data_IF_727910343251
#
_entry.id   IF_727910343251
#
_cell.length_a   1.000
_cell.length_b   1.000
_cell.length_c   1.000
_cell.angle_alpha   90.00
_cell.angle_beta   90.00
_cell.angle_gamma   90.00
#
_symmetry.space_group_name_H-M   'P 1'
#
loop_
_entity.id
_entity.type
_entity.pdbx_description
1 polymer ?
#
# COMPACT_ATOMS: atom_id res chain seq x y z
N UNK A 1 -11.65 -15.52 -15.27
CA UNK A 1 -12.17 -16.36 -14.37
C UNK A 1 -13.02 -15.17 -13.44
N UNK A 2 -14.10 -15.89 -12.90
CA UNK A 2 -14.69 -15.70 -12.14
C UNK A 2 -15.13 -15.77 -10.83
N UNK A 3 -15.65 -15.40 -9.71
CA UNK A 3 -15.67 -15.89 -8.93
C UNK A 3 -16.82 -14.44 -7.96
N UNK A 4 -18.14 -15.27 -7.62
CA UNK A 4 -18.98 -14.93 -7.21
C UNK A 4 -19.15 -15.57 -5.57
N UNK A 5 -19.00 -14.44 -4.46
CA UNK A 5 -19.36 -14.98 -3.05
C UNK A 5 -18.76 -16.40 -2.99
N UNK A 6 -17.40 -16.59 -2.67
CA UNK A 6 -16.32 -17.78 -2.55
C UNK A 6 -15.16 -17.95 -2.46
N UNK A 7 -13.98 -18.20 -2.46
CA UNK A 7 -12.99 -18.49 -2.61
C UNK A 7 -12.26 -19.19 -3.52
N UNK A 8 -11.00 -18.48 -3.97
CA UNK A 8 -9.90 -19.24 -4.71
C UNK A 8 -8.69 -19.19 -4.62
N UNK A 9 -7.85 -19.99 -4.22
CA UNK A 9 -6.43 -19.89 -3.98
C UNK A 9 -5.80 -20.37 -5.04
N UNK A 10 -4.81 -19.12 -5.88
CA UNK A 10 -3.91 -19.68 -7.06
C UNK A 10 -2.79 -19.90 -6.68
N UNK A 11 -1.44 -20.67 -7.04
CA UNK A 11 -0.59 -21.12 -6.53
C UNK A 11 0.64 -20.98 -7.91
N UNK A 12 -0.30 -20.99 -9.11
CA UNK A 12 0.75 -21.42 -9.89
C UNK A 12 -0.02 -21.01 -11.51
N UNK A 13 0.60 -20.81 -12.73
CA UNK A 13 -0.15 -20.09 -13.85
C UNK A 13 -0.76 -19.61 -14.56
N UNK A 14 -1.23 -18.75 -15.38
CA UNK A 14 -1.53 -17.22 -16.00
C UNK A 14 -3.31 -17.34 -15.85
N UNK A 15 -3.53 -16.23 -15.30
CA UNK A 15 -5.18 -15.82 -14.34
C UNK A 15 -5.76 -14.87 -15.83
N UNK A 16 -6.22 -14.98 -16.59
CA UNK A 16 -6.36 -14.34 -17.50
C UNK A 16 -7.82 -13.27 -17.44
N UNK A 17 -8.00 -12.10 -17.51
CA UNK A 17 -9.27 -11.17 -17.05
C UNK A 17 -10.26 -11.89 -16.06
N UNK A 18 -10.01 -11.62 -14.69
CA UNK A 18 -10.59 -11.82 -13.62
C UNK A 18 -11.31 -11.02 -13.09
N UNK A 19 -12.78 -11.64 -12.27
CA UNK A 19 -13.47 -10.69 -11.72
C UNK A 19 -13.61 -11.69 -10.03
N UNK A 20 -13.66 -10.66 -9.24
CA UNK A 20 -13.80 -11.12 -7.73
C UNK A 20 -14.94 -10.69 -6.89
N UNK A 21 -16.21 -10.58 -7.31
CA UNK A 21 -17.35 -9.91 -6.50
C UNK A 21 -17.76 -10.78 -5.43
N UNK A 22 -18.72 -9.77 -4.59
CA UNK A 22 -19.77 -10.07 -3.63
C UNK A 22 -19.12 -10.05 -1.82
N UNK A 23 -19.21 -9.87 -0.97
CA UNK A 23 -19.01 -9.40 0.25
C UNK A 23 -18.12 -10.68 0.40
N UNK A 24 -17.99 -12.47 0.50
CA UNK A 24 -17.44 -13.10 0.77
C UNK A 24 -16.70 -13.44 -0.61
N UNK A 25 -16.53 -12.89 -1.57
CA UNK A 25 -15.70 -12.90 -2.68
C UNK A 25 -13.82 -12.93 -2.48
N UNK A 26 -13.11 -14.03 -2.45
CA UNK A 26 -11.75 -13.90 -1.61
C UNK A 26 -10.95 -14.54 -3.12
N UNK A 27 -10.14 -13.60 -3.68
CA UNK A 27 -8.88 -14.38 -4.74
C UNK A 27 -7.83 -13.83 -3.76
N UNK A 28 -6.79 -15.09 -3.58
CA UNK A 28 -5.48 -14.92 -3.07
C UNK A 28 -4.61 -15.98 -3.82
N UNK A 29 -3.46 -15.14 -4.54
CA UNK A 29 -2.37 -15.53 -5.28
C UNK A 29 -1.42 -15.54 -4.44
N UNK A 30 -0.91 -17.23 -3.80
CA UNK A 30 0.27 -17.44 -3.31
C UNK A 30 1.31 -17.12 -3.74
N UNK A 31 2.39 -17.06 -3.12
CA UNK A 31 3.22 -17.45 -3.28
C UNK A 31 3.68 -19.11 -4.21
N UNK A 32 4.68 -19.08 -5.09
CA UNK A 32 4.94 -20.29 -6.32
C UNK A 32 5.12 -21.24 -4.77
N UNK A 33 4.77 -22.88 -4.78
CA UNK A 33 5.46 -23.79 -4.40
C UNK A 33 6.94 -23.88 -5.05
N UNK A 34 7.65 -24.84 -4.49
CA UNK A 34 8.86 -25.45 -4.87
C UNK A 34 8.56 -25.95 -6.01
N UNK A 35 9.49 -25.06 -6.52
CA UNK A 35 9.51 -25.54 -8.53
C UNK A 35 8.79 -25.49 -9.75
N UNK A 36 7.68 -24.44 -9.11
CA UNK A 36 7.01 -23.89 -10.18
C UNK A 36 6.91 -22.29 -10.09
N UNK A 37 6.78 -21.66 -11.57
CA UNK A 37 6.77 -20.44 -12.00
C UNK A 37 5.43 -19.69 -10.86
N UNK A 38 6.01 -18.73 -11.09
CA UNK A 38 5.02 -17.63 -10.08
C UNK A 38 3.82 -17.45 -10.92
N UNK A 39 2.85 -17.38 -10.25
CA UNK A 39 1.67 -16.91 -10.74
C UNK A 39 1.44 -15.87 -11.63
N UNK A 40 0.57 -15.58 -12.49
CA UNK A 40 0.55 -14.27 -13.54
C UNK A 40 -0.80 -13.93 -13.66
N UNK A 41 -1.13 -12.67 -13.33
CA UNK A 41 -2.07 -11.88 -14.09
C UNK A 41 -2.03 -10.75 -14.75
N UNK A 42 -2.75 -11.39 -15.80
CA UNK A 42 -2.75 -10.47 -16.98
C UNK A 42 -4.29 -9.98 -17.59
N UNK A 43 -4.51 -9.03 -18.29
CA UNK A 43 -5.15 -8.26 -18.43
C UNK A 43 -6.22 -7.64 -17.37
N UNK A 44 -7.77 -7.71 -17.42
CA UNK A 44 -8.57 -6.81 -16.57
C UNK A 44 -8.41 -7.69 -15.19
N UNK A 45 -7.87 -7.16 -14.13
CA UNK A 45 -8.41 -7.69 -12.84
C UNK A 45 -9.40 -6.88 -12.02
N UNK A 46 -10.68 -7.27 -12.09
CA UNK A 46 -11.90 -6.52 -11.57
C UNK A 46 -12.30 -7.07 -10.14
N UNK A 47 -12.27 -6.25 -8.88
CA UNK A 47 -12.21 -6.64 -7.44
C UNK A 47 -13.74 -5.84 -7.07
N UNK A 48 -14.95 -6.20 -7.21
CA UNK A 48 -15.96 -5.33 -6.14
C UNK A 48 -16.94 -5.52 -5.13
N UNK A 49 -17.77 -5.39 -4.95
CA UNK A 49 -18.84 -5.07 -4.11
C UNK A 49 -18.40 -6.05 -2.57
N UNK A 50 -17.42 -5.23 -1.79
CA UNK A 50 -17.08 -5.77 -0.84
C UNK A 50 -15.86 -6.82 -0.97
N UNK A 51 -15.59 -7.76 -2.06
CA UNK A 51 -14.88 -8.71 -2.10
C UNK A 51 -12.93 -8.08 -1.64
N UNK A 52 -12.25 -9.11 -1.73
CA UNK A 52 -10.95 -9.20 -1.29
C UNK A 52 -10.02 -9.88 -2.21
N UNK A 53 -9.53 -8.94 -2.40
CA UNK A 53 -7.81 -9.49 -3.56
C UNK A 53 -6.85 -9.55 -2.57
N UNK A 54 -5.97 -10.78 -2.94
CA UNK A 54 -4.44 -10.69 -1.85
C UNK A 54 -3.48 -11.35 -3.21
N UNK A 55 -2.38 -10.71 -2.69
CA UNK A 55 -1.29 -11.09 -3.82
C UNK A 55 0.10 -11.26 -3.04
N UNK A 56 0.51 -12.37 -2.53
CA UNK A 56 1.68 -12.70 -2.58
C UNK A 56 3.03 -11.76 -3.40
N UNK A 57 4.40 -11.61 -2.54
CA UNK A 57 5.09 -10.21 -3.23
C UNK A 57 5.93 -11.18 -4.42
N UNK A 58 5.60 -12.75 -4.83
CA UNK A 58 6.44 -13.27 -5.77
C UNK A 58 5.52 -13.52 -7.26
N UNK A 59 4.39 -12.74 -7.40
CA UNK A 59 3.02 -12.81 -8.07
C UNK A 59 3.60 -12.05 -9.44
N UNK A 60 3.48 -12.41 -10.43
CA UNK A 60 3.45 -11.09 -11.84
C UNK A 60 2.63 -10.40 -12.12
N UNK A 61 2.44 -9.51 -11.43
CA UNK A 61 1.20 -8.44 -12.48
C UNK A 61 1.33 -7.61 -13.34
N UNK A 62 2.55 -7.51 -13.76
CA UNK A 62 3.21 -6.54 -14.72
C UNK A 62 2.01 -6.02 -15.95
N UNK A 63 1.49 -7.14 -16.10
CA UNK A 63 0.47 -6.82 -17.28
C UNK A 63 -1.05 -6.83 -16.92
N UNK A 64 -1.45 -6.75 -15.73
CA UNK A 64 -2.49 -6.65 -14.88
C UNK A 64 -2.71 -5.02 -14.74
N UNK A 65 -4.17 -4.87 -15.30
CA UNK A 65 -5.50 -4.06 -14.84
C UNK A 65 -5.95 -3.89 -14.17
N UNK A 66 -5.71 -3.16 -12.80
CA UNK A 66 -6.68 -3.67 -12.12
C UNK A 66 -7.40 -2.85 -11.52
N UNK A 67 -8.74 -2.78 -10.86
CA UNK A 67 -9.88 -1.79 -10.97
C UNK A 67 -10.75 -2.34 -9.81
N UNK A 68 -10.67 -1.43 -8.67
CA UNK A 68 -10.65 -1.69 -7.21
C UNK A 68 -12.20 -0.99 -7.28
N UNK A 69 -13.27 -1.38 -6.48
CA UNK A 69 -14.79 -1.35 -6.69
C UNK A 69 -15.37 -1.41 -5.05
N UNK A 70 -15.20 -0.47 -4.00
CA UNK A 70 -15.50 -0.60 -2.49
C UNK A 70 -15.02 -2.11 -2.19
N UNK A 71 -13.77 -2.19 -2.77
CA UNK A 71 -13.56 -3.87 -1.84
C UNK A 71 -11.94 -2.99 -1.64
N UNK A 72 -11.17 -4.19 -1.26
CA UNK A 72 -9.90 -4.58 -0.27
C UNK A 72 -8.86 -5.36 -1.57
N UNK A 73 -7.57 -4.38 -1.64
CA UNK A 73 -6.50 -5.40 -2.02
C UNK A 73 -5.51 -5.50 -1.27
N UNK A 74 -5.19 -6.36 -0.53
CA UNK A 74 -3.78 -6.53 -0.07
C UNK A 74 -2.43 -7.08 -0.17
N UNK A 75 -1.54 -6.39 -0.29
CA UNK A 75 -0.29 -6.91 -0.91
C UNK A 75 0.47 -7.48 0.59
N UNK A 76 0.79 -8.47 0.47
CA UNK A 76 2.02 -9.58 1.28
C UNK A 76 2.97 -9.54 0.77
N UNK A 77 3.78 -8.98 1.72
CA UNK A 77 5.50 -9.01 1.03
C UNK A 77 6.28 -10.47 1.26
N UNK A 78 7.04 -11.08 0.35
CA UNK A 78 7.42 -12.02 0.00
C UNK A 78 8.96 -12.02 1.19
N UNK A 79 9.01 -12.51 2.57
CA UNK A 79 9.38 -12.59 3.09
C UNK A 79 10.75 -13.69 3.39
N UNK A 80 10.54 -14.62 2.40
CA UNK A 80 11.41 -15.66 1.56
C UNK A 80 12.54 -15.91 1.34
N UNK A 81 12.96 -14.27 0.61
CA UNK A 81 14.34 -13.96 0.07
C UNK A 81 15.32 -12.49 0.49
N UNK A 82 16.05 -13.30 1.37
CA UNK A 82 17.32 -11.98 1.19
C UNK A 82 16.92 -10.93 1.32
N UNK A 83 16.57 -9.85 2.69
CA UNK A 83 16.10 -8.58 3.03
C UNK A 83 15.97 -7.51 1.64
N UNK A 84 15.02 -8.41 0.86
CA UNK A 84 14.79 -7.45 -0.16
C UNK A 84 13.38 -7.11 -0.49
N UNK A 85 13.03 -6.10 -0.76
CA UNK A 85 11.69 -5.44 -0.49
C UNK A 85 11.07 -5.97 -1.54
N UNK A 86 9.81 -6.60 -1.52
CA UNK A 86 8.95 -7.13 -2.35
C UNK A 86 8.10 -5.36 -3.46
N UNK A 87 8.44 -6.01 -4.52
CA UNK A 87 8.04 -5.04 -5.97
C UNK A 87 7.00 -5.58 -6.76
N UNK A 88 6.03 -4.78 -6.50
CA UNK A 88 4.95 -5.74 -7.44
C UNK A 88 4.66 -4.48 -8.37
N UNK A 89 4.41 -4.84 -10.01
CA UNK A 89 4.37 -3.53 -11.12
C UNK A 89 3.01 -4.05 -11.53
N UNK A 90 2.21 -2.59 -12.12
CA UNK A 90 1.21 -2.69 -12.35
C UNK A 90 0.92 -2.51 -13.62
N UNK A 91 -0.01 -2.25 -15.02
CA UNK A 91 -0.13 -1.46 -15.89
C UNK A 91 -0.55 -0.59 -15.66
N UNK A 92 -2.14 -0.72 -14.83
CA UNK A 92 -2.47 0.33 -14.26
C UNK A 92 -3.45 -0.35 -13.03
N UNK A 93 -4.04 1.36 -12.09
CA UNK A 93 -4.40 0.95 -10.81
C UNK A 93 -5.96 2.12 -11.00
N UNK A 94 -6.75 1.26 -11.12
CA UNK A 94 -8.18 2.19 -10.91
C UNK A 94 -8.93 1.57 -10.12
N UNK A 95 -9.56 2.80 -8.43
CA UNK A 95 -10.42 2.92 -7.44
C UNK A 95 -11.21 3.73 -7.29
N UNK A 96 -12.27 3.06 -6.72
CA UNK A 96 -13.50 3.67 -6.66
C UNK A 96 -13.95 3.22 -4.95
N UNK A 97 -13.45 4.14 -3.92
CA UNK A 97 -13.86 3.85 -2.92
C UNK A 97 -12.97 2.63 -2.40
N UNK A 98 -12.19 1.71 -2.62
CA UNK A 98 -11.32 0.80 -1.91
C UNK A 98 -10.25 1.21 -1.32
N UNK A 99 -10.09 0.21 -0.78
CA UNK A 99 -8.56 0.51 0.39
C UNK A 99 -7.35 -0.92 -0.23
N UNK A 100 -6.24 -0.28 -0.59
CA UNK A 100 -5.03 -1.09 -0.74
C UNK A 100 -4.60 -1.04 0.42
N UNK A 101 -3.74 -2.29 1.01
CA UNK A 101 -3.48 -2.67 2.41
C UNK A 101 -1.72 -2.92 2.24
N UNK A 102 -1.11 -2.41 2.27
CA UNK A 102 0.24 -2.77 2.15
C UNK A 102 1.15 -3.95 3.34
N UNK A 103 0.83 -5.34 3.65
CA UNK A 103 0.99 -5.78 4.76
C UNK A 103 2.36 -6.74 4.44
N UNK A 104 3.60 -6.51 5.72
CA UNK A 104 4.05 -7.83 6.24
C UNK A 104 3.19 -8.53 6.55
N UNK A 105 3.27 -10.07 6.19
CA UNK A 105 2.95 -11.15 6.79
C UNK A 105 3.10 -11.08 8.14
N UNK A 106 2.13 -11.61 9.13
CA UNK A 106 2.79 -11.43 10.54
C UNK A 106 3.88 -12.82 10.36
N UNK A 107 4.62 -12.57 10.39
CA UNK A 107 5.72 -13.58 10.94
C UNK A 107 5.95 -13.76 12.39
N UNK A 108 5.01 -15.24 12.56
CA UNK A 108 5.68 -15.98 14.11
C UNK A 108 6.78 -16.26 13.69
N UNK A 109 7.82 -15.13 13.63
CA UNK A 109 9.22 -15.30 14.10
C UNK A 109 9.96 -15.10 15.71
N UNK A 110 10.09 -16.07 16.22
CA UNK A 110 10.81 -16.37 17.62
C UNK A 110 11.96 -15.92 17.33
N UNK A 111 12.73 -15.13 16.37
CA UNK A 111 14.34 -14.90 16.64
C UNK A 111 14.62 -13.82 15.45
N UNK A 112 14.37 -12.73 15.19
CA UNK A 112 14.57 -12.24 14.40
C UNK A 112 14.64 -10.53 15.01
N UNK A 113 16.08 -9.66 14.61
CA UNK A 113 15.73 -8.59 15.35
C UNK A 113 14.98 -7.40 14.34
N UNK A 114 14.48 -6.05 14.86
CA UNK A 114 13.83 -5.18 14.36
C UNK A 114 14.23 -4.47 12.79
N UNK A 115 15.06 -4.56 12.16
CA UNK A 115 16.08 -4.86 11.23
C UNK A 115 15.44 -6.02 9.84
N UNK A 116 14.34 -6.46 10.17
CA UNK A 116 14.11 -7.32 8.89
C UNK A 116 12.54 -7.25 8.51
N UNK A 117 12.27 -5.90 8.51
CA UNK A 117 11.01 -5.89 7.70
C UNK A 117 10.88 -5.71 6.38
N UNK A 118 10.00 -6.22 5.73
CA UNK A 118 9.63 -6.26 3.82
C UNK A 118 9.26 -5.18 3.58
N UNK A 119 9.27 -4.90 3.43
CA UNK A 119 8.59 -3.25 2.25
C UNK A 119 8.44 -3.36 1.13
N UNK A 120 7.30 -3.07 0.89
CA UNK A 120 6.33 -2.81 -0.91
C UNK A 120 6.79 -1.67 -1.24
N UNK A 121 7.35 -1.98 -2.19
CA UNK A 121 7.21 -0.91 -3.42
C UNK A 121 6.17 -1.31 -4.61
N UNK A 122 4.70 -0.60 -4.73
CA UNK A 122 3.34 -0.80 -5.54
C UNK A 122 4.05 0.11 -6.77
N UNK A 123 4.19 -0.41 -7.97
CA UNK A 123 4.40 0.45 -8.92
C UNK A 123 3.46 0.52 -10.23
N UNK A 124 2.62 1.56 -10.80
CA UNK A 124 1.72 1.54 -11.91
C UNK A 124 1.99 2.56 -13.05
N UNK A 125 1.02 2.17 -14.18
CA UNK A 125 1.83 3.35 -15.01
C UNK A 125 0.45 4.63 -14.88
N UNK A 126 -1.19 4.26 -14.43
CA UNK A 126 -1.70 5.12 -13.98
C UNK A 126 -2.36 5.09 -12.88
N UNK A 127 -2.53 5.78 -12.01
CA UNK A 127 -3.75 6.28 -10.70
C UNK A 127 -4.71 7.11 -11.02
N UNK A 128 -5.91 6.26 -10.67
CA UNK A 128 -7.25 6.85 -11.46
C UNK A 128 -8.21 6.85 -9.94
N UNK A 129 -9.27 7.71 -9.41
CA UNK A 129 -10.35 7.51 -8.86
C UNK A 129 -10.25 7.89 -7.40
N UNK A 130 -10.58 7.20 -6.32
CA UNK A 130 -10.78 7.54 -5.15
C UNK A 130 -10.34 6.19 -4.23
N UNK A 131 -9.72 6.63 -3.16
CA UNK A 131 -9.83 5.30 -2.52
C UNK A 131 -8.24 5.78 -0.90
N UNK A 132 -8.46 4.55 -0.39
CA UNK A 132 -7.20 5.01 0.59
C UNK A 132 -6.19 3.75 0.44
N UNK A 133 -4.72 4.08 0.93
CA UNK A 133 -3.47 3.57 0.99
C UNK A 133 -3.11 3.28 2.46
N UNK A 134 -3.03 1.93 3.10
CA UNK A 134 -2.05 1.84 3.63
C UNK A 134 -1.18 1.18 4.32
N UNK A 135 -0.01 2.17 4.06
CA UNK A 135 1.37 1.84 4.52
C UNK A 135 1.92 2.14 5.92
N UNK A 136 3.73 1.17 5.73
CA UNK A 136 4.45 1.19 6.98
C UNK A 136 5.49 1.74 6.50
N UNK A 137 6.19 2.87 7.65
CA UNK A 137 7.61 2.96 7.90
C UNK A 137 8.55 2.19 8.56
N UNK A 138 9.55 2.74 8.82
CA UNK A 138 10.67 2.35 9.48
C UNK A 138 11.42 3.92 9.52
N UNK A 139 10.94 4.83 10.24
CA UNK A 139 12.01 6.08 9.55
C UNK A 139 13.18 6.33 10.28
N UNK A 140 13.74 5.30 11.50
CA UNK A 140 14.61 5.41 11.94
C UNK A 140 15.91 4.73 11.08
N UNK A 141 15.63 3.76 10.44
CA UNK A 141 16.64 3.24 9.15
C UNK A 141 15.85 3.86 7.96
N UNK A 142 15.27 4.88 7.57
CA UNK A 142 14.96 5.58 6.43
C UNK A 142 13.89 4.46 5.76
N UNK A 143 13.19 3.24 6.16
CA UNK A 143 13.14 2.32 5.14
C UNK A 143 10.96 2.68 4.72
N UNK A 144 10.34 2.21 3.85
CA UNK A 144 8.91 2.25 3.24
C UNK A 144 7.99 1.53 2.62
N UNK A 145 7.58 1.29 2.87
CA UNK A 145 6.65 1.12 1.56
C UNK A 145 5.88 2.25 0.93
N UNK A 146 6.14 1.73 -0.62
CA UNK A 146 5.96 2.78 -1.55
C UNK A 146 4.94 2.68 -2.65
N UNK A 147 4.20 4.13 -2.66
CA UNK A 147 3.60 3.81 -4.20
C UNK A 147 4.31 5.03 -5.08
N UNK A 148 4.66 4.18 -6.45
CA UNK A 148 4.99 4.47 -7.62
C UNK A 148 4.18 4.77 -9.34
N UNK A 149 3.64 6.16 -9.48
CA UNK A 149 2.94 6.09 -10.23
C UNK A 149 3.82 6.84 -11.92
N UNK A 150 4.33 5.90 -12.23
CA UNK A 150 5.11 6.31 -13.51
C UNK A 150 4.49 6.79 -14.51
N UNK A 151 3.01 7.32 -14.76
CA UNK A 151 2.81 8.08 -16.11
C UNK A 151 1.44 8.97 -14.81
N UNK A 152 -0.01 8.96 -15.40
CA UNK A 152 -0.98 10.11 -14.86
C UNK A 152 -1.16 9.29 -13.24
N UNK A 153 -1.39 10.43 -12.59
CA UNK A 153 -2.43 9.72 -11.18
C UNK A 153 -3.52 11.33 -11.20
N UNK A 154 -5.03 10.81 -10.64
CA UNK A 154 -5.63 11.32 -11.21
C UNK A 154 -7.23 11.22 -10.10
N UNK A 155 -6.96 11.80 -8.92
CA UNK A 155 -7.89 11.47 -8.13
C UNK A 155 -7.95 12.13 -6.84
N UNK A 156 -8.95 11.28 -5.57
CA UNK A 156 -8.48 11.72 -4.25
C UNK A 156 -8.19 10.49 -3.41
N UNK A 157 -6.88 10.33 -3.24
CA UNK A 157 -6.71 9.30 -2.30
C UNK A 157 -6.00 10.02 -1.16
N UNK A 158 -6.20 8.81 -0.18
CA UNK A 158 -5.60 9.02 0.91
C UNK A 158 -4.53 8.06 1.44
N UNK A 159 -4.08 8.27 2.50
CA UNK A 159 -2.78 7.46 3.03
C UNK A 159 -2.51 7.70 4.07
N UNK A 160 -2.74 6.29 4.90
CA UNK A 160 -2.56 5.55 6.59
C UNK A 160 -1.04 5.38 6.38
N UNK A 161 -0.54 5.74 7.87
CA UNK A 161 1.19 5.18 7.90
C UNK A 161 1.16 4.87 9.20
N UNK A 162 1.55 4.07 9.09
CA UNK A 162 2.09 2.98 10.86
C UNK A 162 3.48 2.88 11.05
N UNK A 163 3.95 3.34 11.52
CA UNK A 163 5.49 3.37 12.27
C UNK A 163 5.84 2.14 12.97
N UNK A 164 6.64 1.79 12.13
CA UNK A 164 7.04 0.24 13.05
C UNK A 164 8.68 0.16 13.39
N UNK A 165 9.35 1.18 13.17
CA UNK A 165 10.95 1.31 13.15
C UNK A 165 11.29 2.05 15.04
N UNK A 166 11.84 2.39 15.16
CA UNK A 166 11.79 3.47 16.69
C UNK A 166 12.21 4.85 15.49
N UNK A 167 11.61 5.68 17.29
CA UNK A 167 11.20 7.12 16.62
C UNK A 167 12.69 7.03 15.90
N UNK A 168 12.18 8.44 15.14
CA UNK A 168 13.24 9.45 13.97
C UNK A 168 13.78 10.10 14.84
N UNK A 169 15.32 10.19 14.37
CA UNK A 169 15.72 11.49 14.59
C UNK A 169 15.16 12.59 14.30
N UNK A 170 15.79 13.75 14.56
CA UNK A 170 14.89 15.34 14.81
C UNK A 170 15.28 15.75 13.10
N UNK A 171 14.41 15.96 11.77
CA UNK A 171 14.67 15.99 10.80
C UNK A 171 14.72 15.20 9.74
N UNK A 172 14.69 13.82 9.72
CA UNK A 172 14.47 12.31 9.29
C UNK A 172 13.02 12.95 8.33
N UNK A 173 13.56 12.84 6.85
CA UNK A 173 12.25 12.33 5.94
C UNK A 173 12.49 11.24 5.22
N UNK A 174 11.26 10.94 4.63
CA UNK A 174 10.61 9.89 4.05
C UNK A 174 9.83 9.97 2.75
N UNK A 175 10.22 9.16 1.49
CA UNK A 175 8.77 10.01 0.53
C UNK A 175 8.36 8.29 0.37
N UNK A 176 6.66 8.96 0.50
CA UNK A 176 6.14 7.76 0.26
C UNK A 176 5.54 7.30 -0.66
N UNK A 177 5.34 8.68 -1.81
CA UNK A 177 4.68 8.64 -2.82
C UNK A 177 5.55 9.67 -3.58
N UNK A 178 5.46 8.49 -4.82
CA UNK A 178 6.49 9.73 -6.00
C UNK A 178 5.80 8.88 -7.22
N UNK A 179 5.13 10.41 -8.04
CA UNK A 179 4.36 10.56 -9.32
C UNK A 179 4.95 11.32 -10.55
N UNK A 180 4.87 10.75 -11.50
CA UNK A 180 5.54 11.26 -12.62
C UNK A 180 4.85 12.55 -13.30
N UNK A 181 3.74 12.69 -13.49
CA UNK A 181 2.45 13.60 -13.53
C UNK A 181 1.21 13.28 -12.93
N UNK A 182 0.94 14.94 -12.34
CA UNK A 182 -0.66 14.85 -11.59
C UNK A 182 -1.25 16.12 -12.21
N UNK A 183 -2.66 15.23 -12.81
CA UNK A 183 -3.65 16.31 -13.06
C UNK A 183 -4.36 16.72 -11.97
N UNK A 184 -3.77 17.79 -10.84
CA UNK A 184 -4.55 18.67 -10.14
C UNK A 184 -5.39 19.59 -11.09
N UNK A 185 -6.37 19.97 -10.99
CA UNK A 185 -7.66 21.24 -11.33
C UNK A 185 -7.09 21.96 -10.83
N UNK A 186 -5.76 22.64 -11.90
CA UNK A 186 -5.16 23.95 -11.92
C UNK A 186 -5.02 24.54 -13.39
N UNK A 187 -5.83 25.33 -14.12
CA UNK A 187 -5.13 25.96 -15.49
C UNK A 187 -3.55 26.05 -15.21
N UNK A 188 -2.78 25.33 -16.07
CA UNK A 188 -2.01 26.37 -16.95
C UNK A 188 -1.26 25.43 -17.67
N UNK A 189 -0.48 25.80 -18.56
CA UNK A 189 0.24 24.58 -19.22
C UNK A 189 1.56 24.28 -18.83
N UNK A 190 2.26 22.92 -18.68
CA UNK A 190 3.13 22.50 -18.66
C UNK A 190 3.43 21.43 -19.00
N UNK A 191 4.47 20.97 -20.19
CA UNK A 191 4.77 19.75 -20.86
C UNK A 191 6.14 19.23 -19.84
N UNK A 192 6.07 18.69 -18.55
CA UNK A 192 7.35 17.79 -18.23
C UNK A 192 6.77 16.91 -16.82
N UNK A 193 7.12 15.99 -16.82
CA UNK A 193 6.59 15.23 -15.57
C UNK A 193 6.77 15.59 -14.01
N UNK A 194 5.71 16.24 -13.28
CA UNK A 194 5.47 17.12 -12.15
C UNK A 194 5.37 15.70 -11.22
N UNK A 195 7.01 15.74 -10.47
CA UNK A 195 7.44 14.87 -9.76
C UNK A 195 7.00 15.23 -8.15
N UNK A 196 5.89 15.07 -7.99
CA UNK A 196 5.23 15.23 -6.35
C UNK A 196 5.63 14.09 -5.88
N UNK A 197 6.82 14.23 -5.04
CA UNK A 197 6.89 13.65 -3.47
C UNK A 197 6.27 14.24 -2.25
N UNK A 198 5.61 13.20 -1.72
CA UNK A 198 4.79 13.28 -0.41
C UNK A 198 6.28 13.11 0.18
N UNK A 199 6.38 14.63 0.92
CA UNK A 199 7.56 14.18 1.89
C UNK A 199 7.04 14.28 3.54
N UNK A 200 6.93 13.33 4.30
CA UNK A 200 6.13 14.10 5.90
C UNK A 200 7.92 14.37 6.33
N UNK A 201 7.99 15.26 7.28
CA UNK A 201 8.60 15.41 8.01
C UNK A 201 7.82 15.62 9.58
N UNK A 202 8.08 14.46 10.22
CA UNK A 202 7.73 14.65 11.82
C UNK A 202 8.71 15.70 12.82
N UNK A 203 8.14 16.51 13.05
CA UNK A 203 8.75 17.28 14.40
C UNK A 203 8.97 16.18 15.56
N UNK A 204 10.12 16.38 16.16
CA UNK A 204 10.09 15.46 17.35
C UNK A 204 9.18 15.93 18.64
N UNK A 205 8.65 16.50 18.52
CA UNK A 205 7.68 17.11 19.66
C UNK A 205 6.07 16.70 19.97
N UNK A 206 5.86 15.76 18.59
CA UNK A 206 5.09 14.70 18.61
C UNK A 206 5.18 13.94 19.60
N UNK A 207 5.88 13.36 20.18
CA UNK A 207 6.41 12.58 20.99
C UNK A 207 5.28 12.61 22.72
N UNK A 208 4.76 13.57 22.93
CA UNK A 208 4.14 13.38 24.31
C UNK A 208 2.89 12.79 24.44
N UNK A 209 2.38 12.06 23.40
CA UNK A 209 0.51 11.78 23.43
C UNK A 209 0.08 10.09 23.16
N UNK A 210 1.10 9.33 22.47
CA UNK A 210 0.87 8.55 22.08
C UNK A 210 2.23 6.80 22.69
N UNK A 211 1.87 7.60 24.03
CA UNK A 211 2.57 5.99 25.05
C UNK A 211 1.78 6.14 26.42
N UNK A 212 0.55 5.51 25.88
CA UNK A 212 -0.02 4.56 27.15
C UNK A 212 -0.42 5.90 28.10
N UNK A 213 -2.36 5.56 27.95
CA UNK A 213 -2.83 6.39 28.82
C UNK A 213 -4.63 6.60 28.64
N UNK A 214 -5.12 5.76 28.89
CA UNK A 214 -6.63 6.23 29.17
C UNK A 214 -6.47 7.23 30.08
N UNK A 215 -6.74 8.68 29.76
CA UNK A 215 -7.16 9.37 31.03
C UNK A 215 -8.02 10.85 30.37
N UNK A 216 -9.13 10.90 31.07
CA UNK A 216 -10.04 12.14 31.59
C UNK A 216 -9.04 12.91 31.91
N UNK A 217 -8.96 14.46 31.69
CA UNK A 217 -9.74 15.20 32.50
C UNK A 217 -9.86 16.91 31.75
N UNK A 218 -10.51 17.35 31.65
CA UNK A 218 -10.55 18.87 31.67
C UNK A 218 -9.96 19.50 32.66
N UNK A 219 -9.68 20.83 32.59
CA UNK A 219 -10.40 22.12 33.30
C UNK A 219 -9.30 23.18 32.81
N UNK A 220 -10.43 24.18 31.99
CA UNK A 220 -9.47 25.54 31.64
C UNK A 220 -8.67 26.15 33.28
N UNK A 221 -8.00 26.99 33.34
CA UNK A 221 -6.88 27.87 33.54
C UNK A 221 -6.63 29.16 32.86
N UNK A 222 -7.54 30.23 32.54
CA UNK A 222 -6.97 31.65 32.35
C UNK A 222 -5.67 31.92 33.15
N UNK A 223 -4.56 33.25 32.89
CA UNK A 223 -3.72 33.28 33.35
C UNK A 223 -3.52 34.18 34.61
N UNK A 224 -2.24 34.10 35.49
CA UNK A 224 -2.02 35.22 36.06
C UNK A 224 -2.06 37.06 36.03
N UNK A 225 -2.60 37.19 36.99
CA UNK A 225 -2.11 39.13 37.44
C UNK A 225 -2.34 39.01 38.91
N UNK A 226 -0.90 39.30 39.75
CA UNK A 226 -1.20 39.95 40.86
C UNK A 226 -2.01 40.00 41.86
#
# INVERSE_FOLDING_TARGET
MVINNGRANVWAGTMVNVSVRGNDGILEVMKPQINYAPAMLVGKVVVSEGASFRTHGAVDTSKADVSLENSAWTIIADITTTNQNTRLNLANLAMSGANVIMMAEPVTRSSVTASAENFITLTTNTLSGNGNFYMRTDMANHQSDQLNVTGQATGDFKIFVTDTGASPAAGDSLTLVTTAAVMLHLRWAMPEALLISVRMNIPCWIMATIAGASQRIGAANYPFNH
#
